data_IF_860465058380
#
_entry.id   IF_860465058380
#
_cell.length_a   1.000
_cell.length_b   1.000
_cell.length_c   1.000
_cell.angle_alpha   90.00
_cell.angle_beta   90.00
_cell.angle_gamma   90.00
#
_symmetry.space_group_name_H-M   'P 1'
#
loop_
_entity.id
_entity.type
_entity.pdbx_description
1 polymer ?
#
# COMPACT_ATOMS: atom_id res chain seq x y z
N UNK A 1 -65.81 33.39 -36.51
CA UNK A 1 -64.25 33.85 -36.26
C UNK A 1 -63.13 32.78 -35.37
N UNK A 2 -62.31 32.50 -36.28
CA UNK A 2 -61.45 31.42 -35.34
C UNK A 2 -60.78 31.87 -33.66
N UNK A 3 -61.33 30.61 -32.87
CA UNK A 3 -60.83 30.85 -31.94
C UNK A 3 -59.47 29.99 -31.50
N UNK A 4 -58.17 30.12 -31.08
CA UNK A 4 -57.31 29.36 -31.31
C UNK A 4 -57.14 28.82 -29.85
N UNK A 5 -57.11 27.26 -29.86
CA UNK A 5 -56.84 26.72 -28.68
C UNK A 5 -55.48 26.42 -28.50
N UNK A 6 -55.11 26.85 -27.15
CA UNK A 6 -53.98 26.83 -26.53
C UNK A 6 -53.42 26.19 -25.51
N UNK A 7 -53.37 24.69 -25.79
CA UNK A 7 -53.00 23.51 -25.01
C UNK A 7 -51.91 24.18 -24.35
N UNK A 8 -51.75 24.38 -23.25
CA UNK A 8 -50.57 24.85 -21.92
C UNK A 8 -50.32 23.23 -21.48
N UNK A 9 -49.42 22.80 -21.95
CA UNK A 9 -49.01 21.56 -21.57
C UNK A 9 -47.67 22.15 -19.99
N UNK A 10 -48.68 21.56 -19.30
CA UNK A 10 -47.78 21.96 -17.71
C UNK A 10 -47.16 20.42 -17.36
N UNK A 11 -45.80 20.70 -18.12
CA UNK A 11 -44.81 19.86 -18.14
C UNK A 11 -44.82 19.53 -16.54
N UNK A 12 -44.77 18.82 -15.87
CA UNK A 12 -44.85 17.96 -14.22
C UNK A 12 -43.49 17.54 -14.72
N UNK A 13 -42.22 18.53 -14.42
CA UNK A 13 -40.82 18.24 -13.95
C UNK A 13 -40.90 17.44 -12.89
N UNK A 14 -41.00 16.42 -12.58
CA UNK A 14 -40.66 15.32 -11.70
C UNK A 14 -39.80 15.85 -11.42
N UNK A 15 -38.61 16.72 -10.00
CA UNK A 15 -37.31 16.76 -9.84
C UNK A 15 -37.21 15.44 -9.25
N UNK A 16 -36.69 14.31 -9.43
CA UNK A 16 -35.97 13.13 -8.84
C UNK A 16 -35.03 14.39 -8.16
N UNK A 17 -35.11 14.49 -6.83
CA UNK A 17 -34.47 15.00 -5.52
C UNK A 17 -33.60 14.03 -5.56
N UNK A 18 -32.36 13.87 -6.39
CA UNK A 18 -31.45 13.21 -5.89
C UNK A 18 -30.23 13.61 -4.65
N UNK A 19 -30.71 13.14 -3.69
CA UNK A 19 -30.13 13.66 -2.45
C UNK A 19 -28.32 12.92 -3.11
N UNK A 20 -27.85 13.79 -3.41
CA UNK A 20 -26.28 13.45 -3.52
C UNK A 20 -25.74 13.59 -1.97
N UNK A 21 -25.41 12.30 -1.04
CA UNK A 21 -25.24 12.15 0.26
C UNK A 21 -23.58 13.03 0.37
N UNK A 22 -23.59 13.97 0.81
CA UNK A 22 -22.90 14.81 0.83
C UNK A 22 -21.63 14.21 1.15
N UNK A 23 -20.76 13.87 0.71
CA UNK A 23 -19.76 13.13 2.03
C UNK A 23 -19.46 11.81 2.28
N UNK A 24 -20.07 11.05 1.35
CA UNK A 24 -19.92 9.94 1.12
C UNK A 24 -18.35 9.28 -0.01
N UNK A 25 -17.22 9.51 0.70
CA UNK A 25 -15.79 8.80 -0.05
C UNK A 25 -15.54 7.23 0.51
N UNK A 26 -15.33 6.39 -0.58
CA UNK A 26 -14.80 5.16 -0.10
C UNK A 26 -14.21 5.17 1.13
N UNK A 27 -13.31 6.10 1.14
CA UNK A 27 -11.88 6.38 2.16
C UNK A 27 -12.67 6.42 3.42
N UNK A 28 -13.99 6.40 3.54
CA UNK A 28 -14.45 7.00 5.00
C UNK A 28 -15.01 5.81 5.49
N UNK A 29 -14.39 5.01 6.68
CA UNK A 29 -15.10 3.53 6.96
C UNK A 29 -16.90 4.06 7.90
N UNK A 30 -17.87 3.49 7.83
CA UNK A 30 -18.68 3.60 8.49
C UNK A 30 -18.94 1.98 9.07
N UNK A 31 -19.38 1.67 10.78
CA UNK A 31 -19.84 0.92 11.33
C UNK A 31 -21.51 0.61 11.70
N UNK A 32 -21.93 -0.40 11.39
CA UNK A 32 -23.40 -0.14 11.46
C UNK A 32 -23.51 -0.72 12.84
N UNK A 33 -23.94 -0.24 13.89
CA UNK A 33 -24.66 0.08 15.15
C UNK A 33 -26.16 -0.39 15.39
N UNK A 34 -26.88 -0.92 16.20
CA UNK A 34 -28.08 -1.79 16.73
C UNK A 34 -27.76 -1.03 17.75
N UNK A 35 -28.58 -0.10 18.31
CA UNK A 35 -28.77 0.65 19.66
C UNK A 35 -29.99 -0.13 20.75
N UNK A 36 -30.81 -0.19 19.72
CA UNK A 36 -31.65 -0.83 20.13
C UNK A 36 -33.08 0.25 20.22
N UNK A 37 -32.78 1.16 20.83
CA UNK A 37 -33.52 2.83 21.33
C UNK A 37 -32.94 3.89 20.84
N UNK A 38 -33.72 4.58 19.92
CA UNK A 38 -32.78 6.16 19.86
C UNK A 38 -32.53 7.29 21.01
N UNK A 39 -31.27 7.69 21.01
CA UNK A 39 -30.59 8.70 22.37
C UNK A 39 -30.88 9.87 21.30
N UNK A 40 -31.48 10.77 22.41
CA UNK A 40 -31.56 12.16 21.81
C UNK A 40 -30.19 13.25 21.34
N UNK A 41 -29.06 12.32 21.90
CA UNK A 41 -27.57 12.96 21.65
C UNK A 41 -27.69 12.88 19.70
N UNK A 42 -28.49 11.50 18.98
CA UNK A 42 -28.07 10.80 17.52
C UNK A 42 -29.51 11.72 16.74
N UNK A 43 -30.57 11.96 17.37
CA UNK A 43 -31.85 12.70 17.06
C UNK A 43 -32.08 14.01 16.61
N UNK A 44 -30.92 14.64 17.16
CA UNK A 44 -30.91 16.21 17.06
C UNK A 44 -29.80 16.95 16.18
N UNK A 45 -29.45 15.90 15.61
CA UNK A 45 -28.13 16.31 14.60
C UNK A 45 -29.39 16.35 13.40
N UNK A 46 -28.59 17.51 12.55
CA UNK A 46 -29.39 17.57 11.38
C UNK A 46 -29.36 16.39 10.12
N UNK A 47 -28.44 15.36 10.30
CA UNK A 47 -27.75 14.25 9.59
C UNK A 47 -29.10 13.32 8.92
N UNK A 48 -28.68 12.96 7.33
CA UNK A 48 -29.49 12.62 6.59
C UNK A 48 -30.26 11.20 7.39
N UNK A 49 -31.42 10.37 7.40
CA UNK A 49 -31.94 9.52 7.71
C UNK A 49 -32.66 8.24 6.46
N UNK A 50 -31.97 7.17 6.41
CA UNK A 50 -32.08 6.32 5.56
C UNK A 50 -33.19 4.96 6.64
N UNK A 51 -34.13 5.06 5.35
CA UNK A 51 -34.71 3.72 6.13
C UNK A 51 -34.49 2.45 5.06
N UNK A 52 -33.73 1.16 5.93
CA UNK A 52 -33.54 -0.26 5.11
C UNK A 52 -34.33 -0.67 5.79
N UNK A 53 -34.61 -2.29 4.86
CA UNK A 53 -35.52 -3.08 4.97
C UNK A 53 -34.70 -4.64 4.76
N UNK A 54 -34.36 -5.22 6.14
CA UNK A 54 -33.59 -6.80 5.78
C UNK A 54 -33.96 -7.54 5.04
N UNK A 55 -33.08 -8.90 4.36
CA UNK A 55 -34.02 -9.65 3.46
C UNK A 55 -34.73 -10.45 3.92
N UNK A 56 -34.97 -10.50 5.52
CA UNK A 56 -36.05 -10.84 6.17
C UNK A 56 -37.42 -10.26 6.94
N UNK A 57 -37.79 -8.77 5.93
CA UNK A 57 -38.69 -7.82 5.68
C UNK A 57 -38.15 -7.06 7.29
N UNK A 58 -37.36 -7.25 8.05
CA UNK A 58 -37.15 -6.30 9.23
C UNK A 58 -36.54 -5.35 8.46
N UNK A 59 -37.61 -4.13 9.48
CA UNK A 59 -37.31 -2.49 8.68
C UNK A 59 -36.44 -1.82 9.94
N UNK A 60 -35.52 -1.12 9.70
CA UNK A 60 -34.93 0.19 10.37
C UNK A 60 -34.19 1.32 9.82
N UNK A 61 -34.87 2.40 10.78
CA UNK A 61 -34.43 3.79 10.52
C UNK A 61 -32.92 4.05 11.03
N UNK A 62 -32.03 4.51 10.17
CA UNK A 62 -30.47 4.88 10.44
C UNK A 62 -30.38 5.93 9.57
N UNK A 63 -29.43 6.35 11.11
CA UNK A 63 -28.87 7.88 10.60
C UNK A 63 -27.12 7.79 10.31
N UNK A 64 -27.28 8.35 9.20
CA UNK A 64 -26.16 9.34 9.19
C UNK A 64 -25.24 10.20 9.38
N UNK A 65 -23.85 9.75 10.03
CA UNK A 65 -23.34 10.72 10.31
C UNK A 65 -23.09 11.94 9.56
N UNK A 66 -22.94 13.32 9.98
CA UNK A 66 -22.71 14.38 8.59
C UNK A 66 -21.16 14.49 8.87
N UNK A 67 -20.49 13.70 7.79
CA UNK A 67 -19.11 13.80 7.62
C UNK A 67 -18.67 15.23 6.43
N UNK A 68 -19.05 16.16 7.42
CA UNK A 68 -18.02 17.19 7.46
C UNK A 68 -16.36 17.34 6.92
N UNK A 69 -15.97 17.58 5.39
CA UNK A 69 -14.33 17.87 5.75
C UNK A 69 -13.80 18.42 6.44
N UNK A 70 -13.47 18.05 7.45
CA UNK A 70 -13.08 19.04 8.77
C UNK A 70 -13.12 19.27 10.28
N UNK A 71 -14.93 18.68 10.29
CA UNK A 71 -14.98 18.82 11.67
C UNK A 71 -15.05 17.11 12.23
N UNK A 72 -14.39 17.05 13.42
CA UNK A 72 -15.04 15.97 14.11
C UNK A 72 -16.10 16.49 14.95
N UNK A 73 -17.16 15.69 15.65
CA UNK A 73 -17.84 15.65 16.57
C UNK A 73 -17.07 14.98 17.70
N UNK A 74 -16.53 16.15 18.82
CA UNK A 74 -15.98 15.82 20.31
C UNK A 74 -14.78 16.22 20.65
N UNK A 75 -13.34 16.50 19.71
CA UNK A 75 -12.28 16.57 19.66
C UNK A 75 -11.94 18.47 20.02
N UNK A 76 -11.73 18.57 21.28
CA UNK A 76 -11.60 20.14 21.78
C UNK A 76 -10.11 20.41 20.65
N UNK A 77 -10.22 21.47 20.01
CA UNK A 77 -9.03 22.26 18.95
C UNK A 77 -8.18 22.57 20.17
N UNK A 78 -7.18 21.76 21.13
CA UNK A 78 -6.19 22.18 21.35
C UNK A 78 -5.05 22.23 20.27
N UNK A 79 -4.91 23.82 21.00
CA UNK A 79 -3.81 24.58 19.69
C UNK A 79 -2.92 23.91 19.95
N UNK A 80 -2.27 23.28 18.57
CA UNK A 80 -0.81 22.87 18.94
C UNK A 80 0.45 23.81 19.33
N UNK A 81 0.87 23.39 20.36
CA UNK A 81 2.21 24.11 21.14
C UNK A 81 3.31 23.57 20.70
N UNK A 82 3.64 22.38 19.64
CA UNK A 82 4.71 21.77 19.51
C UNK A 82 5.36 22.35 18.57
N UNK A 83 6.48 21.66 17.86
CA UNK A 83 7.16 22.03 17.28
C UNK A 83 6.46 22.07 15.33
N UNK A 84 7.62 22.91 14.58
CA UNK A 84 6.97 23.11 13.38
C UNK A 84 7.24 22.02 12.44
N UNK A 85 6.30 21.82 11.28
CA UNK A 85 6.67 20.89 10.30
C UNK A 85 7.72 20.87 9.76
N UNK A 86 9.18 21.50 9.73
CA UNK A 86 10.27 22.19 9.69
C UNK A 86 10.86 21.51 10.40
N UNK A 87 10.80 21.84 11.85
CA UNK A 87 11.56 21.84 12.62
C UNK A 87 11.19 20.43 13.34
N UNK A 88 10.35 19.16 12.71
CA UNK A 88 10.18 17.93 13.38
C UNK A 88 11.15 17.13 12.20
N UNK A 89 11.56 18.10 10.77
CA UNK A 89 12.30 16.96 9.56
C UNK A 89 13.40 17.34 9.70
N UNK A 90 14.20 18.76 10.48
CA UNK A 90 15.50 18.95 11.09
C UNK A 90 16.06 18.22 11.18
N UNK A 91 16.16 17.14 12.26
CA UNK A 91 17.28 15.77 12.52
C UNK A 91 17.24 14.95 10.92
N UNK A 92 16.78 14.94 10.22
CA UNK A 92 16.85 14.34 9.04
C UNK A 92 18.14 15.35 8.06
N UNK A 93 18.51 16.52 8.16
CA UNK A 93 19.29 17.17 7.64
C UNK A 93 20.45 17.44 8.00
N UNK A 94 20.01 17.18 8.97
CA UNK A 94 22.00 16.43 9.98
C UNK A 94 22.29 15.44 10.20
N UNK A 95 21.89 14.79 9.82
CA UNK A 95 21.98 13.22 9.90
C UNK A 95 23.06 13.19 8.22
N UNK A 96 24.18 12.10 8.75
CA UNK A 96 24.86 11.96 7.49
C UNK A 96 24.48 10.62 6.52
N UNK A 97 23.67 10.57 6.96
CA UNK A 97 22.96 8.89 6.09
C UNK A 97 22.25 9.76 4.85
N UNK A 98 21.90 8.68 3.74
CA UNK A 98 21.11 8.68 2.69
C UNK A 98 20.31 8.18 2.27
N UNK A 99 19.43 8.15 1.90
CA UNK A 99 18.10 7.40 1.32
C UNK A 99 18.29 6.64 0.16
N UNK A 100 17.84 5.24 -0.51
CA UNK A 100 18.07 5.19 -1.75
C UNK A 100 17.32 4.69 -2.31
N UNK A 101 16.74 4.81 -3.40
CA UNK A 101 15.89 4.47 -4.43
C UNK A 101 16.26 3.72 -5.66
N UNK A 102 16.47 2.22 -6.17
CA UNK A 102 16.80 1.55 -6.76
C UNK A 102 15.82 1.17 -7.95
N UNK A 103 16.32 2.09 -9.09
CA UNK A 103 14.73 1.90 -10.12
C UNK A 103 15.90 0.61 -11.04
N UNK A 104 15.40 0.58 -12.59
CA UNK A 104 15.62 -0.37 -13.36
C UNK A 104 17.14 0.31 -14.41
N UNK A 105 17.08 1.85 -14.53
CA UNK A 105 18.02 2.52 -14.95
C UNK A 105 19.25 3.21 -13.76
N UNK A 106 17.84 3.75 -13.15
CA UNK A 106 19.08 4.83 -12.53
C UNK A 106 18.53 4.47 -10.98
N UNK A 107 19.93 4.58 -10.31
CA UNK A 107 20.09 4.70 -8.54
C UNK A 107 19.82 6.14 -7.99
N UNK A 108 18.77 6.23 -7.30
CA UNK A 108 18.59 7.39 -7.01
C UNK A 108 19.38 7.27 -5.26
N UNK A 109 19.70 8.78 -4.96
CA UNK A 109 20.68 8.91 -3.63
C UNK A 109 19.79 10.08 -3.16
N UNK A 110 19.06 10.11 -2.02
CA UNK A 110 18.63 11.57 -1.46
C UNK A 110 19.10 11.40 -0.21
N UNK A 111 20.43 12.64 -0.29
CA UNK A 111 21.10 12.71 1.01
C UNK A 111 20.13 14.16 1.55
N UNK A 112 19.32 14.14 2.21
CA UNK A 112 18.43 15.03 2.92
C UNK A 112 19.24 15.87 3.25
N UNK A 113 18.86 17.48 3.71
CA UNK A 113 19.74 18.43 3.90
C UNK A 113 21.47 18.64 2.90
N UNK A 114 21.47 18.13 2.16
CA UNK A 114 22.57 18.01 1.24
C UNK A 114 22.44 17.88 -0.09
N UNK A 115 22.00 17.08 -0.64
CA UNK A 115 22.00 16.70 -2.29
C UNK A 115 20.93 15.43 -2.47
N UNK A 116 20.17 15.30 -4.21
CA UNK A 116 19.36 14.50 -4.47
C UNK A 116 20.40 14.23 -6.01
N UNK A 117 21.30 13.08 -5.80
CA UNK A 117 21.63 12.38 -7.02
C UNK A 117 21.37 11.14 -7.67
N UNK A 118 21.00 11.20 -9.35
CA UNK A 118 20.83 10.53 -9.79
C UNK A 118 21.92 9.64 -10.41
N UNK A 119 22.15 8.36 -10.53
CA UNK A 119 22.80 7.99 -11.37
C UNK A 119 22.58 6.15 -11.92
N UNK A 120 23.89 6.25 -12.98
CA UNK A 120 23.75 5.13 -13.69
C UNK A 120 25.26 4.56 -13.87
N UNK A 121 24.94 3.10 -13.12
CA UNK A 121 26.86 2.22 -13.36
C UNK A 121 26.44 0.94 -14.71
N UNK A 122 27.30 1.86 -15.75
CA UNK A 122 27.46 0.87 -16.80
C UNK A 122 28.97 -0.02 -16.27
N UNK A 123 29.26 -1.07 -16.87
CA UNK A 123 30.24 -2.03 -16.38
C UNK A 123 30.60 -3.21 -17.89
N UNK A 124 31.49 -1.84 -18.43
CA UNK A 124 32.33 -2.64 -19.88
C UNK A 124 33.72 -3.10 -19.44
N UNK A 125 33.44 -4.79 -18.59
CA UNK A 125 34.50 -5.50 -18.44
C UNK A 125 35.20 -5.01 -16.93
N UNK A 126 36.31 -4.04 -17.18
CA UNK A 126 37.12 -3.74 -15.84
C UNK A 126 36.89 -2.59 -15.97
N UNK A 127 36.39 -1.50 -16.98
CA UNK A 127 35.67 0.01 -16.58
C UNK A 127 34.66 0.19 -16.27
N UNK A 128 34.59 0.76 -15.34
CA UNK A 128 33.24 1.25 -14.43
C UNK A 128 32.96 2.51 -15.32
N UNK A 129 31.58 3.27 -15.92
CA UNK A 129 31.04 4.09 -16.53
C UNK A 129 29.77 4.92 -15.64
N UNK A 130 30.21 5.92 -14.92
CA UNK A 130 28.79 6.40 -14.52
C UNK A 130 28.68 7.49 -15.07
N UNK A 131 27.33 7.51 -15.18
CA UNK A 131 25.96 8.60 -15.15
C UNK A 131 25.78 9.31 -14.35
N UNK A 132 25.99 10.44 -14.46
CA UNK A 132 25.19 11.13 -13.29
C UNK A 132 24.94 12.25 -13.21
N UNK A 133 23.49 12.85 -12.69
CA UNK A 133 23.02 14.16 -12.16
C UNK A 133 22.80 14.58 -11.29
N UNK A 134 23.01 15.80 -10.38
CA UNK A 134 22.36 16.10 -9.25
C UNK A 134 20.82 16.84 -9.79
N UNK A 135 20.09 16.15 -8.89
CA UNK A 135 18.75 16.77 -8.98
C UNK A 135 18.10 17.74 -8.06
N UNK A 136 19.14 17.82 -7.60
CA UNK A 136 19.01 19.59 -6.55
C UNK A 136 20.05 19.44 -5.22
N UNK A 137 20.45 20.53 -4.89
CA UNK A 137 21.42 20.71 -3.81
C UNK A 137 20.66 21.48 -2.66
N UNK A 138 21.50 21.35 -1.59
CA UNK A 138 21.25 22.46 -0.66
C UNK A 138 22.76 22.80 0.00
N UNK A 139 22.80 24.02 0.27
CA UNK A 139 23.89 24.79 0.76
C UNK A 139 23.34 25.90 1.53
N UNK A 140 24.15 25.97 3.13
CA UNK A 140 23.90 26.32 4.28
C UNK A 140 22.82 27.39 4.58
N UNK A 141 23.45 28.39 3.09
CA UNK A 141 22.67 29.64 2.74
C UNK A 141 21.39 29.14 2.17
N UNK A 142 20.68 28.40 1.65
CA UNK A 142 19.43 27.67 1.57
C UNK A 142 18.58 27.38 3.11
N UNK A 143 19.50 26.56 3.60
CA UNK A 143 19.27 26.19 4.85
C UNK A 143 18.70 27.41 6.15
N UNK A 144 19.41 28.58 6.06
CA UNK A 144 19.28 29.36 7.19
C UNK A 144 17.78 30.04 6.13
N UNK A 145 17.91 30.59 5.01
CA UNK A 145 16.69 31.01 4.17
C UNK A 145 15.07 30.47 4.53
N UNK A 146 15.40 29.00 4.69
CA UNK A 146 14.32 27.91 4.86
C UNK A 146 13.71 28.51 6.21
N UNK A 147 14.96 28.36 7.08
CA UNK A 147 14.71 28.35 8.67
C UNK A 147 14.24 30.21 8.72
N UNK A 148 14.67 30.68 8.27
CA UNK A 148 13.96 32.46 8.11
C UNK A 148 12.49 32.36 7.97
N UNK A 149 12.30 31.80 6.87
CA UNK A 149 10.98 32.01 5.91
C UNK A 149 9.92 31.18 6.54
N UNK A 150 9.99 29.94 7.45
CA UNK A 150 9.13 29.39 8.71
C UNK A 150 9.19 30.17 9.74
N UNK A 151 10.15 31.13 10.28
CA UNK A 151 9.50 31.72 11.78
C UNK A 151 8.98 33.16 11.14
N UNK A 152 9.36 33.65 10.04
CA UNK A 152 8.36 35.05 9.52
C UNK A 152 7.20 34.72 8.83
N UNK A 153 6.56 33.19 8.31
CA UNK A 153 5.32 32.80 7.93
C UNK A 153 5.36 31.52 8.55
N UNK A 154 4.83 31.50 9.98
CA UNK A 154 4.55 30.34 10.64
C UNK A 154 3.40 29.87 9.94
N UNK A 155 3.09 28.47 9.79
CA UNK A 155 1.85 27.95 9.29
C UNK A 155 0.90 28.34 10.18
N UNK A 156 -0.20 28.92 9.33
CA UNK A 156 -1.59 29.09 10.08
C UNK A 156 -2.11 28.44 10.28
N UNK A 157 -2.87 28.28 11.62
CA UNK A 157 -3.43 27.08 12.10
C UNK A 157 -4.95 27.07 11.59
N UNK A 158 -5.18 28.20 10.25
CA UNK A 158 -6.46 28.27 9.94
C UNK A 158 -5.91 27.59 8.24
N UNK A 159 -5.31 27.70 7.75
CA UNK A 159 -4.43 26.94 6.57
C UNK A 159 -4.39 25.53 6.36
N UNK A 160 -5.09 25.42 4.95
CA UNK A 160 -5.30 24.41 4.58
C UNK A 160 -4.01 23.16 4.16
N UNK A 161 -3.59 22.29 4.75
CA UNK A 161 -2.54 20.92 4.51
C UNK A 161 -2.89 20.79 2.77
N UNK A 162 -1.64 20.69 1.89
CA UNK A 162 -1.44 20.38 0.98
C UNK A 162 -1.92 18.58 1.00
N UNK A 163 -2.35 18.10 0.74
CA UNK A 163 -2.65 16.23 0.21
C UNK A 163 -2.27 16.01 -0.76
N UNK A 164 -1.90 14.76 -1.06
CA UNK A 164 -1.50 13.83 -2.07
C UNK A 164 -2.01 12.11 -2.20
N UNK A 165 -2.66 11.91 -3.29
CA UNK A 165 -3.39 10.25 -2.99
C UNK A 165 -1.96 9.66 -3.39
N UNK A 166 -1.56 8.99 -2.82
CA UNK A 166 -0.37 7.90 -2.89
C UNK A 166 -1.62 6.33 -2.32
N UNK A 167 -1.64 5.46 -3.40
CA UNK A 167 -1.98 4.18 -2.85
C UNK A 167 -3.07 3.94 -2.58
N UNK A 168 -4.22 5.04 -3.05
CA UNK A 168 -5.45 5.05 -2.63
C UNK A 168 -5.80 5.39 -1.42
N UNK A 169 -4.63 6.18 -0.85
CA UNK A 169 -5.11 7.22 0.43
C UNK A 169 -4.83 8.73 0.19
N UNK A 170 -5.61 9.07 0.93
CA UNK A 170 -5.01 10.94 0.15
C UNK A 170 -4.20 11.24 1.68
N UNK A 171 -2.98 11.67 1.86
CA UNK A 171 -2.05 11.98 2.58
C UNK A 171 -1.61 12.88 3.13
N UNK A 172 -1.74 14.10 3.87
CA UNK A 172 -1.02 15.36 4.26
C UNK A 172 0.69 15.29 3.89
N UNK A 173 1.22 16.70 3.47
CA UNK A 173 2.85 16.52 3.03
C UNK A 173 2.98 17.75 3.51
N UNK A 174 4.56 18.03 3.66
CA UNK A 174 5.06 18.92 3.70
C UNK A 174 5.90 19.43 2.86
N UNK A 175 6.46 19.95 1.80
CA UNK A 175 6.73 20.38 0.48
C UNK A 175 7.94 21.08 1.07
N UNK A 176 9.24 20.32 0.25
CA UNK A 176 10.60 21.37 0.57
C UNK A 176 10.93 21.20 -0.75
N UNK A 177 11.58 22.19 -1.15
CA UNK A 177 12.54 22.78 -2.58
C UNK A 177 13.65 22.52 -2.86
N UNK A 178 14.20 21.43 -3.25
CA UNK A 178 15.62 21.81 -3.86
C UNK A 178 16.15 21.61 -5.04
N UNK A 179 17.09 23.29 -5.16
CA UNK A 179 17.11 23.78 -6.34
C UNK A 179 18.67 23.63 -7.02
N UNK A 180 19.11 23.76 -7.40
CA UNK A 180 20.74 24.23 -8.03
C UNK A 180 21.22 23.08 -8.42
N UNK A 181 20.45 21.93 -8.96
CA UNK A 181 21.14 20.70 -9.65
C UNK A 181 22.18 21.27 -10.52
N UNK A 182 22.24 20.07 -11.54
CA UNK A 182 23.23 20.32 -13.20
C UNK A 182 22.47 20.69 -13.87
N UNK A 183 22.84 21.23 -14.77
CA UNK A 183 22.33 22.46 -15.97
C UNK A 183 21.82 21.42 -16.76
N UNK A 184 20.33 21.68 -17.07
CA UNK A 184 19.49 21.07 -17.90
C UNK A 184 19.34 21.22 -19.03
N UNK A 185 19.95 20.50 -20.50
CA UNK A 185 20.26 21.15 -21.91
C UNK A 185 18.83 20.96 -22.30
N UNK A 186 18.03 20.47 -21.46
CA UNK A 186 16.39 20.38 -22.17
C UNK A 186 15.68 21.30 -21.99
N UNK A 187 16.02 21.71 -21.04
CA UNK A 187 15.12 22.97 -20.27
C UNK A 187 15.66 24.36 -20.33
N UNK A 188 16.27 24.37 -21.61
CA UNK A 188 17.39 25.86 -21.71
C UNK A 188 18.30 26.07 -20.61
N UNK A 189 19.12 25.30 -20.65
CA UNK A 189 20.16 25.04 -19.69
C UNK A 189 20.11 25.60 -18.23
N UNK A 190 18.39 25.43 -17.65
CA UNK A 190 17.95 25.64 -16.63
C UNK A 190 18.99 24.59 -15.42
N UNK A 191 18.80 24.82 -14.47
CA UNK A 191 19.11 23.59 -12.89
C UNK A 191 18.16 22.95 -12.66
N UNK A 192 18.42 21.71 -12.96
CA UNK A 192 17.62 20.74 -11.82
C UNK A 192 16.95 20.79 -10.81
N UNK A 193 15.88 21.10 -10.29
CA UNK A 193 15.27 21.12 -9.41
C UNK A 193 13.98 19.28 -9.05
N UNK A 194 14.22 19.57 -7.22
CA UNK A 194 13.10 18.38 -7.22
C UNK A 194 12.40 19.24 -5.81
N UNK A 195 11.18 18.73 -6.19
CA UNK A 195 10.38 19.11 -4.92
C UNK A 195 10.35 17.89 -4.16
N UNK A 196 10.60 17.78 -2.73
CA UNK A 196 10.75 16.68 -1.70
C UNK A 196 9.02 16.53 -1.01
N UNK A 197 9.03 15.74 -0.99
CA UNK A 197 7.20 15.88 -0.10
C UNK A 197 7.52 14.67 0.82
N UNK A 198 7.61 15.68 2.11
CA UNK A 198 7.49 14.51 3.37
C UNK A 198 5.95 14.20 4.20
N UNK A 199 5.88 12.89 4.13
CA UNK A 199 4.34 12.11 4.46
C UNK A 199 4.72 12.00 6.14
N UNK A 200 3.48 11.56 6.94
CA UNK A 200 3.90 10.89 7.80
C UNK A 200 3.85 9.74 7.58
N UNK A 201 4.46 8.67 7.88
CA UNK A 201 4.70 7.14 8.23
C UNK A 201 5.11 7.16 9.48
N UNK A 202 4.41 6.19 10.28
CA UNK A 202 5.28 6.36 12.00
C UNK A 202 5.61 5.24 12.00
N UNK A 203 5.82 3.85 10.64
CA UNK A 203 6.39 2.52 10.87
C UNK A 203 7.81 3.34 9.42
N UNK A 204 7.78 4.70 8.77
CA UNK A 204 8.44 4.61 8.16
C UNK A 204 10.15 4.78 8.66
N UNK A 205 11.38 5.03 7.44
CA UNK A 205 12.77 5.08 8.24
C UNK A 205 12.98 6.34 7.34
N UNK A 206 12.64 7.31 6.60
CA UNK A 206 12.66 8.18 5.72
C UNK A 206 13.16 7.85 4.78
N UNK A 207 12.40 6.42 4.63
CA UNK A 207 12.96 5.98 3.40
C UNK A 207 12.19 6.75 1.69
N UNK A 208 12.59 6.24 0.58
CA UNK A 208 12.31 6.93 -0.86
C UNK A 208 11.38 6.07 -1.20
N UNK A 209 9.95 6.65 -0.86
CA UNK A 209 8.38 6.19 -1.87
C UNK A 209 8.48 5.54 -3.34
N UNK A 210 8.63 6.72 -3.82
CA UNK A 210 8.99 7.50 -5.05
C UNK A 210 9.45 8.41 -5.23
N UNK A 211 10.69 8.28 -6.53
CA UNK A 211 11.17 10.35 -7.40
C UNK A 211 10.95 9.83 -8.88
N UNK A 212 9.89 10.66 -9.15
CA UNK A 212 10.06 10.71 -10.59
C UNK A 212 10.19 11.97 -11.39
N UNK A 213 9.97 12.06 -12.70
CA UNK A 213 10.54 13.27 -13.49
C UNK A 213 8.81 13.46 -13.35
N UNK A 214 8.64 14.70 -13.13
CA UNK A 214 7.08 15.37 -13.32
C UNK A 214 7.01 16.44 -14.30
N UNK A 215 7.78 17.06 -15.14
CA UNK A 215 8.35 18.14 -16.30
C UNK A 215 9.94 17.80 -16.59
N UNK A 216 10.02 18.41 -17.61
CA UNK A 216 11.40 18.11 -18.43
C UNK A 216 12.57 18.82 -16.35
N UNK A 217 13.34 17.68 -16.19
CA UNK A 217 14.33 18.11 -15.74
C UNK A 217 13.83 18.69 -13.80
N UNK A 218 12.19 19.08 -13.82
CA UNK A 218 11.75 18.68 -12.53
C UNK A 218 11.25 17.96 -12.04
N UNK A 219 11.73 17.48 -10.87
CA UNK A 219 11.37 16.24 -10.22
C UNK A 219 10.26 15.90 -8.49
N UNK A 220 10.39 15.09 -8.71
CA UNK A 220 9.20 14.91 -7.55
C UNK A 220 9.80 13.49 -6.70
N UNK A 221 10.45 14.10 -5.53
CA UNK A 221 10.41 12.87 -4.43
C UNK A 221 9.45 12.83 -3.24
N UNK A 222 8.70 10.90 -2.76
CA UNK A 222 7.62 11.17 -1.60
C UNK A 222 8.85 10.16 -0.83
N UNK A 223 9.37 10.60 0.29
CA UNK A 223 9.46 10.74 1.56
C UNK A 223 8.48 10.17 2.81
N UNK A 224 8.73 8.73 3.31
CA UNK A 224 7.59 8.75 4.42
C UNK A 224 8.99 8.45 5.76
N UNK A 225 8.09 9.50 6.58
CA UNK A 225 9.04 9.69 7.90
C UNK A 225 8.00 9.83 9.08
N UNK A 226 8.38 9.12 10.08
CA UNK A 226 7.92 9.34 11.34
C UNK A 226 7.77 10.67 12.12
N UNK A 227 8.54 11.04 11.67
CA UNK A 227 9.27 12.67 12.74
C UNK A 227 7.90 13.40 11.91
N UNK A 228 7.39 13.46 11.30
CA UNK A 228 6.29 14.49 10.55
C UNK A 228 5.04 13.85 11.42
N UNK A 229 4.73 12.82 12.06
CA UNK A 229 3.77 11.84 12.57
C UNK A 229 3.40 12.71 13.78
N UNK A 230 4.56 13.53 14.62
CA UNK A 230 4.09 14.34 15.94
C UNK A 230 3.68 15.24 15.51
N UNK A 231 3.12 16.02 14.30
CA UNK A 231 2.24 17.06 14.28
C UNK A 231 0.81 16.50 13.62
N UNK A 232 -0.29 17.16 14.45
CA UNK A 232 -1.24 16.54 14.29
C UNK A 232 -1.90 16.41 12.91
N UNK A 233 -2.01 17.93 12.16
CA UNK A 233 -2.41 18.17 10.80
C UNK A 233 -2.00 17.27 9.82
N UNK A 234 -0.78 16.39 10.01
CA UNK A 234 0.29 16.09 9.06
C UNK A 234 -0.10 14.47 9.35
N UNK A 235 -0.73 14.00 10.46
CA UNK A 235 -1.03 12.23 10.52
C UNK A 235 -1.87 12.09 9.46
N UNK A 236 -2.01 10.93 9.16
CA UNK A 236 -2.81 10.43 8.13
C UNK A 236 -4.64 10.74 8.97
N UNK A 237 -5.60 11.48 8.59
CA UNK A 237 -6.76 12.11 9.17
C UNK A 237 -7.45 9.85 9.41
N UNK A 238 -7.46 9.77 10.57
CA UNK A 238 -8.07 8.71 11.21
C UNK A 238 -9.45 8.06 10.53
N UNK A 239 -9.30 7.07 9.92
CA UNK A 239 -10.53 6.60 8.98
C UNK A 239 -11.89 6.75 9.55
N UNK A 240 -11.11 6.44 11.71
CA UNK A 240 -12.02 6.16 13.18
C UNK A 240 -13.58 5.80 12.45
N UNK A 241 -14.20 4.67 12.70
CA UNK A 241 -15.53 4.03 12.30
C UNK A 241 -16.78 4.98 12.28
N UNK A 242 -16.75 5.44 11.34
CA UNK A 242 -18.20 6.42 11.49
C UNK A 242 -19.59 5.33 11.81
N UNK A 243 -19.84 6.44 12.75
CA UNK A 243 -21.27 4.91 13.85
C UNK A 243 -22.35 5.37 13.43
N UNK A 244 -23.16 4.53 11.94
CA UNK A 244 -24.15 4.99 11.36
C UNK A 244 -25.27 3.76 12.72
N UNK A 245 -26.14 4.10 13.09
CA UNK A 245 -27.26 3.96 14.74
C UNK A 245 -28.41 3.69 13.43
N UNK A 246 -28.81 2.23 13.80
CA UNK A 246 -30.25 1.64 13.16
C UNK A 246 -31.00 1.43 14.17
N UNK A 247 -32.03 2.32 14.33
CA UNK A 247 -33.05 1.75 14.99
C UNK A 247 -34.42 1.18 14.61
N UNK A 248 -34.53 -0.20 15.48
CA UNK A 248 -35.91 -0.91 14.93
C UNK A 248 -37.48 -0.18 14.76
N UNK A 249 -37.79 -0.53 13.79
CA UNK A 249 -39.36 0.19 13.03
C UNK A 249 -40.42 -1.25 13.58
N UNK A 250 -41.69 -0.66 13.68
CA UNK A 250 -42.24 -1.10 14.36
C UNK A 250 -42.52 -2.71 13.65
N UNK A 251 -43.02 -3.60 14.27
CA UNK A 251 -43.14 -4.97 14.66
C UNK A 251 -41.07 -5.51 14.05
N UNK A 252 -40.13 -5.02 14.14
CA UNK A 252 -38.79 -5.50 13.59
C UNK A 252 -38.21 -5.56 14.90
N UNK A 253 -37.60 -6.64 14.84
CA UNK A 253 -36.31 -6.93 16.40
C UNK A 253 -35.13 -5.79 16.54
N UNK A 254 -34.78 -5.98 17.96
CA UNK A 254 -33.81 -4.78 17.97
C UNK A 254 -32.10 -4.84 17.04
N UNK A 255 -32.30 -6.49 16.49
CA UNK A 255 -30.99 -6.64 15.44
C UNK A 255 -31.97 -7.43 14.55
N UNK A 256 -31.41 -7.04 13.75
CA UNK A 256 -31.73 -8.32 12.36
C UNK A 256 -31.19 -9.70 12.34
N UNK A 257 -32.07 -10.75 12.37
CA UNK A 257 -31.65 -11.95 11.77
C UNK A 257 -30.71 -12.62 11.15
N UNK A 258 -30.18 -11.39 10.23
CA UNK A 258 -29.12 -11.74 9.37
C UNK A 258 -27.39 -11.58 10.39
N UNK A 259 -27.53 -10.41 11.27
CA UNK A 259 -26.66 -10.19 11.57
C UNK A 259 -26.51 -10.76 13.03
N UNK A 260 -27.32 -11.23 13.80
CA UNK A 260 -26.91 -12.29 14.81
C UNK A 260 -26.48 -13.22 14.52
N UNK A 261 -26.80 -13.99 13.09
CA UNK A 261 -26.60 -15.55 12.44
C UNK A 261 -25.07 -15.09 12.32
N UNK A 262 -25.19 -13.95 11.57
CA UNK A 262 -23.57 -13.85 11.51
C UNK A 262 -22.56 -13.59 12.38
N UNK A 263 -22.49 -13.46 13.66
CA UNK A 263 -21.80 -12.93 14.55
C UNK A 263 -22.09 -14.40 15.61
N UNK A 264 -22.77 -15.33 14.98
CA UNK A 264 -23.18 -16.51 15.95
C UNK A 264 -21.73 -17.60 14.98
N UNK A 265 -22.17 -17.39 14.16
CA UNK A 265 -21.46 -18.23 13.16
C UNK A 265 -19.92 -17.98 13.16
N UNK A 266 -19.04 -16.59 13.19
CA UNK A 266 -18.15 -16.08 13.54
C UNK A 266 -17.49 -16.52 14.75
N UNK A 267 -18.62 -16.56 15.95
CA UNK A 267 -18.25 -17.07 17.08
C UNK A 267 -17.83 -18.53 17.25
N UNK A 268 -18.68 -19.58 16.83
CA UNK A 268 -18.37 -20.68 16.46
C UNK A 268 -16.75 -20.89 15.98
N UNK A 269 -16.52 -20.41 14.80
CA UNK A 269 -15.22 -20.57 14.11
C UNK A 269 -13.92 -20.28 14.86
N UNK A 270 -13.59 -19.28 15.63
CA UNK A 270 -13.25 -18.31 17.04
C UNK A 270 -13.04 -19.82 18.00
N UNK A 271 -13.67 -20.80 18.26
CA UNK A 271 -14.16 -21.94 19.43
C UNK A 271 -13.26 -23.03 18.89
N UNK A 272 -12.99 -23.47 17.74
CA UNK A 272 -12.64 -24.72 16.74
C UNK A 272 -11.08 -24.57 16.84
N UNK A 273 -10.11 -23.62 17.13
CA UNK A 273 -8.77 -23.60 16.84
C UNK A 273 -8.00 -24.10 18.04
N UNK A 274 -8.59 -24.38 18.86
CA UNK A 274 -7.86 -24.77 19.95
C UNK A 274 -7.48 -26.78 20.12
N UNK A 275 -6.16 -26.76 19.12
CA UNK A 275 -5.75 -28.21 19.50
C UNK A 275 -4.35 -28.39 19.05
N UNK A 276 -3.52 -28.72 19.87
CA UNK A 276 -1.76 -28.63 20.20
C UNK A 276 -1.77 -30.06 19.32
N UNK A 277 -0.44 -29.76 18.17
CA UNK A 277 0.92 -30.79 18.80
C UNK A 277 1.62 -30.76 17.05
N UNK A 278 2.84 -30.35 17.04
CA UNK A 278 3.32 -30.74 16.65
C UNK A 278 5.16 -30.64 16.75
N UNK A 279 6.13 -31.23 17.53
CA UNK A 279 8.26 -31.28 17.91
C UNK A 279 8.69 -30.89 16.61
N UNK A 280 9.29 -30.26 16.16
CA UNK A 280 10.46 -30.24 15.21
C UNK A 280 11.93 -30.68 15.72
N UNK A 281 12.64 -31.66 15.15
CA UNK A 281 13.88 -32.08 15.17
C UNK A 281 14.50 -31.78 14.08
N UNK A 282 15.83 -31.08 14.58
CA UNK A 282 16.74 -30.72 13.93
C UNK A 282 17.49 -31.53 13.09
N UNK A 283 17.53 -31.74 11.77
CA UNK A 283 18.54 -32.78 11.22
C UNK A 283 20.02 -31.81 10.64
N UNK A 284 21.29 -32.31 10.89
CA UNK A 284 22.34 -30.99 10.27
C UNK A 284 22.44 -31.57 8.86
N UNK A 285 22.86 -30.68 8.44
CA UNK A 285 23.18 -31.36 6.87
C UNK A 285 25.11 -30.93 6.40
N UNK A 286 25.66 -31.96 6.08
CA UNK A 286 27.42 -32.19 6.16
C UNK A 286 27.60 -31.73 4.91
N UNK A 287 28.27 -31.33 4.39
CA UNK A 287 29.53 -30.71 3.70
C UNK A 287 30.27 -31.31 3.06
N UNK A 288 30.71 -30.22 1.72
CA UNK A 288 31.44 -30.72 0.60
C UNK A 288 30.55 -31.94 -0.58
N UNK A 289 31.24 -31.45 -2.03
CA UNK A 289 32.06 -30.97 -2.78
C UNK A 289 31.12 -30.72 -3.81
N UNK A 290 32.26 -29.57 -5.46
CA UNK A 290 33.55 -28.56 -5.03
C UNK A 290 32.36 -27.87 -6.36
N UNK A 291 33.98 -27.17 -7.37
CA UNK A 291 33.24 -26.29 -8.01
C UNK A 291 34.05 -26.54 -9.39
N UNK A 292 33.74 -26.88 -10.72
CA UNK A 292 34.13 -26.57 -11.69
C UNK A 292 33.51 -26.10 -12.74
N UNK A 293 34.05 -24.86 -13.80
CA UNK A 293 33.81 -24.02 -14.80
C UNK A 293 34.32 -23.61 -16.21
N UNK A 294 33.47 -24.39 -17.05
CA UNK A 294 33.41 -23.71 -18.31
C UNK A 294 32.01 -24.40 -19.23
N UNK A 295 32.00 -23.49 -20.18
CA UNK A 295 32.49 -22.27 -21.30
C UNK A 295 31.34 -21.86 -21.46
N UNK A 296 31.02 -20.63 -22.33
CA UNK A 296 30.14 -19.67 -23.05
C UNK A 296 30.67 -19.38 -24.47
N UNK A 297 29.23 -18.82 -25.06
CA UNK A 297 28.13 -18.96 -24.77
C UNK A 297 27.15 -19.43 -26.03
N UNK A 298 25.99 -19.72 -26.67
CA UNK A 298 25.33 -19.88 -27.30
C UNK A 298 23.61 -19.22 -27.43
N UNK A 299 22.95 -18.79 -28.34
CA UNK A 299 21.33 -18.32 -28.07
C UNK A 299 21.02 -17.86 -27.07
N UNK A 300 20.59 -16.67 -26.81
CA UNK A 300 19.40 -16.05 -26.03
C UNK A 300 17.74 -16.58 -25.66
N UNK A 301 17.73 -18.04 -25.61
CA UNK A 301 15.97 -18.31 -24.63
C UNK A 301 16.36 -17.40 -23.47
N UNK A 302 14.93 -16.50 -23.15
CA UNK A 302 14.71 -16.06 -21.86
C UNK A 302 14.26 -17.46 -20.90
N UNK A 303 14.89 -17.37 -20.21
CA UNK A 303 15.03 -18.35 -18.93
C UNK A 303 13.76 -18.29 -18.33
N UNK A 304 12.15 -18.76 -18.47
CA UNK A 304 11.83 -18.45 -17.55
C UNK A 304 12.10 -19.31 -15.73
N UNK A 305 12.81 -20.38 -16.04
CA UNK A 305 13.09 -20.70 -14.37
C UNK A 305 13.06 -19.83 -13.26
N UNK A 306 13.12 -18.23 -12.90
CA UNK A 306 13.35 -17.76 -11.66
C UNK A 306 11.89 -16.97 -11.89
N UNK A 307 11.33 -16.44 -12.93
CA UNK A 307 9.36 -16.74 -12.83
C UNK A 307 8.75 -18.23 -11.83
N UNK A 308 8.88 -19.30 -12.99
CA UNK A 308 8.74 -19.95 -12.20
C UNK A 308 8.55 -20.93 -11.32
N UNK A 309 10.55 -20.58 -10.69
CA UNK A 309 10.76 -20.96 -8.86
C UNK A 309 9.96 -19.42 -8.13
N UNK A 310 9.75 -18.72 -8.82
CA UNK A 310 8.52 -17.72 -7.88
C UNK A 310 7.45 -18.07 -7.69
N UNK A 311 6.72 -18.13 -8.35
CA UNK A 311 5.50 -18.71 -8.66
C UNK A 311 5.02 -19.93 -7.91
N UNK A 312 5.95 -20.88 -7.67
CA UNK A 312 6.13 -22.19 -6.95
C UNK A 312 6.26 -21.78 -5.58
N UNK A 313 6.71 -20.23 -5.66
CA UNK A 313 7.18 -20.29 -3.94
C UNK A 313 8.64 -20.58 -3.26
N UNK A 314 9.47 -21.31 -4.19
CA UNK A 314 10.65 -22.28 -3.92
C UNK A 314 11.55 -21.10 -3.95
N UNK A 315 11.58 -19.67 -4.45
CA UNK A 315 12.30 -18.62 -4.25
C UNK A 315 12.18 -17.43 -3.81
N UNK A 316 12.12 -16.99 -2.53
CA UNK A 316 11.54 -16.35 -1.85
C UNK A 316 12.11 -14.49 -1.74
N UNK A 317 11.16 -13.63 -1.86
CA UNK A 317 12.02 -12.15 -1.85
C UNK A 317 12.18 -11.70 -0.94
N UNK A 318 13.88 -11.09 -0.86
CA UNK A 318 13.98 -10.40 0.43
C UNK A 318 14.15 -9.18 0.32
N UNK A 319 13.85 -8.41 1.48
CA UNK A 319 13.63 -6.71 1.21
C UNK A 319 13.65 -5.90 2.77
N UNK A 320 13.94 -4.86 2.93
CA UNK A 320 14.21 -4.08 3.95
C UNK A 320 15.39 -3.54 4.63
N UNK A 321 15.52 -2.14 5.00
CA UNK A 321 16.56 -1.39 5.92
C UNK A 321 16.24 -1.25 7.04
N UNK A 322 17.53 -1.24 7.49
CA UNK A 322 17.87 -0.75 8.51
C UNK A 322 17.85 -2.23 9.79
N UNK A 323 16.48 -2.01 10.56
CA UNK A 323 16.47 -3.01 11.88
C UNK A 323 15.78 -3.85 11.39
N UNK A 324 14.42 -3.45 10.58
CA UNK A 324 13.49 -4.50 10.62
C UNK A 324 14.01 -4.97 8.66
N UNK A 325 13.79 -6.39 8.22
CA UNK A 325 13.94 -7.12 7.05
C UNK A 325 12.28 -7.44 7.17
N UNK A 326 12.19 -8.03 6.07
CA UNK A 326 11.23 -9.21 5.30
C UNK A 326 11.64 -10.04 4.56
N UNK A 327 10.77 -10.82 4.03
CA UNK A 327 10.71 -11.92 3.53
C UNK A 327 9.31 -12.47 2.67
N UNK A 328 9.56 -12.23 1.51
CA UNK A 328 7.89 -12.50 0.82
C UNK A 328 8.50 -13.93 -0.03
N UNK A 329 7.49 -14.74 0.15
CA UNK A 329 7.54 -16.14 -0.54
C UNK A 329 5.57 -16.09 -1.14
N UNK A 330 5.83 -15.80 -2.46
CA UNK A 330 4.73 -16.02 -3.19
C UNK A 330 3.45 -17.35 -3.56
N UNK A 331 2.80 -16.85 -3.23
CA UNK A 331 1.72 -18.56 -2.70
C UNK A 331 1.95 -18.85 -1.37
N UNK A 332 2.45 -18.21 -0.90
CA UNK A 332 2.81 -18.71 0.65
C UNK A 332 2.72 -18.17 1.83
N UNK A 333 3.48 -17.04 2.57
CA UNK A 333 3.58 -15.78 3.19
C UNK A 333 4.58 -14.30 3.20
N UNK A 334 4.13 -14.14 4.32
CA UNK A 334 4.85 -12.54 4.55
C UNK A 334 5.29 -12.95 5.55
N UNK A 335 6.95 -12.35 5.96
CA UNK A 335 7.42 -12.49 7.36
C UNK A 335 8.72 -11.25 7.32
N UNK A 336 7.98 -10.09 8.19
CA UNK A 336 9.02 -9.28 9.18
C UNK A 336 9.72 -9.72 10.14
N UNK A 337 11.10 -9.86 10.04
CA UNK A 337 12.01 -10.02 10.96
C UNK A 337 13.13 -9.36 11.51
N UNK A 338 13.52 -9.56 12.50
CA UNK A 338 15.23 -8.57 13.14
C UNK A 338 15.97 -9.73 13.74
N UNK A 339 17.33 -9.62 13.48
CA UNK A 339 17.78 -10.15 14.10
C UNK A 339 19.04 -9.26 15.03
N UNK A 340 19.17 -9.91 16.14
CA UNK A 340 19.74 -8.82 17.19
C UNK A 340 21.09 -9.50 16.97
N UNK A 341 22.03 -8.82 18.09
CA UNK A 341 23.95 -9.31 17.80
C UNK A 341 23.98 -10.68 19.21
N UNK A 342 23.31 -11.82 18.27
CA UNK A 342 23.52 -13.04 19.11
C UNK A 342 22.48 -13.94 18.56
N UNK A 343 22.18 -14.27 17.49
CA UNK A 343 21.05 -15.32 16.81
C UNK A 343 19.65 -15.20 17.27
N UNK A 344 19.21 -14.48 18.14
CA UNK A 344 17.87 -14.25 18.75
C UNK A 344 16.82 -13.39 17.54
N UNK A 345 16.79 -14.59 16.52
CA UNK A 345 15.34 -14.06 15.01
C UNK A 345 14.13 -13.67 15.92
N UNK A 346 13.67 -12.75 15.89
CA UNK A 346 12.18 -11.87 16.28
C UNK A 346 11.16 -12.30 15.17
N UNK A 347 10.51 -12.86 14.74
CA UNK A 347 9.61 -12.71 13.38
C UNK A 347 7.98 -12.76 13.75
N UNK A 348 7.80 -11.76 12.75
CA UNK A 348 6.23 -11.27 12.64
C UNK A 348 5.72 -11.56 11.31
N UNK A 349 4.81 -12.71 11.24
CA UNK A 349 3.78 -13.44 10.51
C UNK A 349 2.77 -12.27 10.17
N UNK A 350 3.13 -11.61 8.66
CA UNK A 350 2.28 -10.34 8.36
C UNK A 350 0.65 -11.08 7.25
N UNK A 351 1.03 -12.51 7.71
CA UNK A 351 0.10 -13.02 6.35
C UNK A 351 0.38 -14.22 5.77
N UNK A 352 -0.73 -15.04 5.08
CA UNK A 352 -0.49 -16.32 4.32
C UNK A 352 -1.45 -16.24 3.54
N UNK A 353 -1.15 -16.58 2.34
CA UNK A 353 -1.66 -16.68 1.37
C UNK A 353 -3.16 -17.81 1.52
N UNK A 354 -3.73 -17.35 0.92
CA UNK A 354 -5.01 -18.91 0.78
C UNK A 354 -5.77 -18.44 -0.43
N UNK A 355 -6.07 -19.11 -1.62
CA UNK A 355 -7.37 -19.31 -2.13
C UNK A 355 -8.32 -18.42 -2.26
N UNK A 356 -9.19 -19.59 -0.92
CA UNK A 356 -10.28 -18.87 -0.74
C UNK A 356 -10.51 -17.88 -0.84
N UNK A 357 -9.95 -17.53 0.51
CA UNK A 357 -10.01 -16.16 1.23
C UNK A 357 -9.30 -14.88 0.27
N UNK A 358 -8.12 -15.20 -0.73
CA UNK A 358 -8.44 -14.48 -1.76
C UNK A 358 -10.02 -14.26 -2.62
N UNK A 359 -10.20 -15.12 -2.91
CA UNK A 359 -11.37 -14.88 -3.16
C UNK A 359 -12.76 -14.25 -3.06
N UNK A 360 -12.47 -14.56 -2.20
CA UNK A 360 -13.96 -13.87 -0.54
C UNK A 360 -13.48 -12.26 -0.87
N UNK A 361 -11.95 -12.10 -0.63
CA UNK A 361 -11.56 -10.67 -0.78
C UNK A 361 -11.79 -9.80 -1.63
N UNK A 362 -11.91 -10.41 -3.06
CA UNK A 362 -11.71 -10.03 -4.91
C UNK A 362 -13.66 -9.95 -4.65
N UNK A 363 -14.23 -10.70 -4.05
CA UNK A 363 -15.64 -10.60 -4.28
C UNK A 363 -16.34 -9.05 -2.99
N UNK A 364 -15.47 -8.67 -2.02
CA UNK A 364 -15.70 -8.08 -1.22
C UNK A 364 -15.03 -6.47 -1.56
N UNK A 365 -14.42 -6.68 -2.35
CA UNK A 365 -13.59 -5.53 -3.28
C UNK A 365 -13.56 -5.63 -4.84
N UNK A 366 -14.38 -5.61 -5.09
CA UNK A 366 -14.70 -5.46 -7.13
C UNK A 366 -13.87 -4.97 -7.30
N UNK A 367 -13.33 -3.43 -6.94
CA UNK A 367 -12.15 -2.72 -7.52
C UNK A 367 -10.82 -2.99 -7.66
N UNK A 368 -10.59 -4.26 -6.80
CA UNK A 368 -9.13 -4.68 -6.80
C UNK A 368 -9.03 -5.89 -7.83
N UNK A 369 -10.24 -5.83 -8.26
CA UNK A 369 -10.17 -6.84 -9.61
C UNK A 369 -8.81 -6.26 -10.71
N UNK A 370 -8.12 -7.11 -11.43
CA UNK A 370 -7.34 -7.13 -12.30
C UNK A 370 -7.93 -6.47 -13.66
N UNK A 371 -7.56 -5.43 -14.18
CA UNK A 371 -8.04 -4.88 -15.38
C UNK A 371 -8.06 -6.07 -16.54
N UNK A 372 -8.93 -6.17 -17.81
CA UNK A 372 -8.38 -6.96 -18.96
C UNK A 372 -6.83 -6.89 -19.09
N UNK A 373 -6.41 -7.69 -19.85
CA UNK A 373 -5.22 -8.10 -20.21
C UNK A 373 -4.66 -7.01 -20.86
N UNK A 374 -5.20 -6.55 -22.18
CA UNK A 374 -4.36 -5.34 -22.38
C UNK A 374 -4.47 -4.26 -22.16
N UNK A 375 -5.08 -3.95 -20.65
CA UNK A 375 -4.24 -2.61 -20.10
C UNK A 375 -4.54 -3.56 -18.36
N UNK A 376 -3.93 -4.52 -18.19
CA UNK A 376 -3.22 -4.67 -17.26
C UNK A 376 -2.10 -4.39 -16.35
N UNK A 377 -1.61 -3.35 -15.79
CA UNK A 377 -0.48 -3.58 -15.17
C UNK A 377 0.26 -3.84 -13.69
N UNK A 378 -1.22 -4.18 -13.33
CA UNK A 378 -0.81 -4.46 -11.81
C UNK A 378 -1.98 -6.25 -11.78
N UNK A 379 -1.67 -6.62 -10.71
CA UNK A 379 -2.26 -7.69 -9.82
C UNK A 379 -1.99 -7.52 -8.26
N UNK A 380 -3.60 -7.27 -7.57
CA UNK A 380 -3.44 -8.04 -5.73
C UNK A 380 -4.13 -8.58 -5.48
N UNK A 381 -2.70 -9.50 -4.60
CA UNK A 381 -3.12 -10.61 -4.07
C UNK A 381 -3.56 -10.59 -2.20
N UNK A 382 -4.40 -11.07 -2.31
CA UNK A 382 -4.47 -11.16 -0.63
C UNK A 382 -4.21 -12.47 0.06
N UNK A 383 -3.09 -11.72 1.45
CA UNK A 383 -2.36 -12.46 2.59
C UNK A 383 -3.08 -12.18 3.75
N UNK A 384 -3.75 -13.39 4.63
CA UNK A 384 -4.27 -12.96 5.86
C UNK A 384 -3.76 -14.10 7.08
N UNK A 385 -4.42 -13.90 8.02
CA UNK A 385 -4.31 -14.85 8.99
C UNK A 385 -2.75 -14.92 9.69
N UNK A 386 -2.49 -13.98 9.75
CA UNK A 386 -0.80 -13.52 10.20
C UNK A 386 -0.74 -13.67 11.55
N UNK A 387 0.01 -12.79 12.34
CA UNK A 387 -0.17 -13.43 13.56
C UNK A 387 -0.51 -11.87 14.01
N UNK A 388 -0.93 -12.27 15.43
CA UNK A 388 -2.39 -11.05 16.08
C UNK A 388 -1.77 -10.13 16.41
N UNK A 389 -2.78 -8.74 16.11
CA UNK A 389 -2.24 -7.49 16.39
C UNK A 389 -2.47 -7.35 18.25
N UNK A 390 -1.31 -6.94 18.42
CA UNK A 390 -1.64 -6.00 19.74
C UNK A 390 -2.21 -4.83 19.96
N UNK A 391 -2.21 -4.38 18.87
CA UNK A 391 -3.61 -2.74 18.97
C UNK A 391 -5.02 -3.18 18.59
N UNK A 392 -4.80 -4.33 18.05
CA UNK A 392 -6.32 -5.02 17.49
C UNK A 392 -6.97 -5.56 17.62
N UNK A 393 -5.79 -6.42 18.04
CA UNK A 393 -6.64 -7.81 18.24
C UNK A 393 -7.10 -8.88 17.25
N UNK A 394 -7.13 -8.05 15.88
CA UNK A 394 -7.40 -9.15 14.71
C UNK A 394 -6.19 -9.91 14.16
N UNK A 395 -6.11 -10.45 13.18
CA UNK A 395 -4.85 -10.89 12.99
C UNK A 395 -4.37 -10.08 11.62
N UNK A 396 -3.22 -10.10 11.49
CA UNK A 396 -2.06 -9.43 10.73
C UNK A 396 -2.39 -9.49 9.09
N UNK A 397 -2.90 -8.65 8.27
CA UNK A 397 -3.21 -8.91 6.68
C UNK A 397 -2.46 -8.16 5.71
N UNK A 398 -2.26 -8.47 4.69
CA UNK A 398 -1.25 -8.02 3.37
C UNK A 398 -1.96 -7.67 2.18
N UNK A 399 -2.31 -6.81 1.64
CA UNK A 399 -2.27 -6.54 0.09
C UNK A 399 -1.00 -6.68 -0.34
N UNK A 400 -0.68 -7.51 -1.64
CA UNK A 400 0.84 -7.55 -2.37
C UNK A 400 0.13 -7.22 -3.41
N UNK A 401 0.36 -6.25 -4.29
CA UNK A 401 0.34 -5.70 -5.34
C UNK A 401 1.92 -6.23 -6.43
N UNK A 402 1.52 -6.74 -7.41
CA UNK A 402 2.12 -7.54 -7.96
C UNK A 402 2.33 -6.64 -9.18
N UNK A 403 3.37 -5.31 -9.84
CA UNK A 403 3.41 -4.16 -10.83
C UNK A 403 3.98 -4.58 -11.89
N UNK A 404 4.08 -4.65 -13.54
CA UNK A 404 4.91 -4.62 -14.55
C UNK A 404 5.46 -3.39 -14.62
N UNK A 405 6.95 -3.83 -14.71
CA UNK A 405 7.57 -2.34 -15.17
C UNK A 405 7.79 -2.37 -16.43
N UNK A 406 7.00 -1.56 -17.63
CA UNK A 406 7.11 -1.56 -18.74
C UNK A 406 8.34 -0.38 -18.88
N UNK A 407 8.93 -1.09 -20.22
CA UNK A 407 11.01 -0.86 -20.88
C UNK A 407 11.76 -0.77 -19.33
N UNK A 408 11.98 -1.85 -18.98
CA UNK A 408 13.02 -2.00 -18.11
C UNK A 408 14.40 -1.89 -18.86
N UNK A 409 15.22 -1.25 -18.03
CA UNK A 409 17.24 -1.92 -18.04
C UNK A 409 17.57 -2.89 -18.29
N UNK A 410 16.83 -3.47 -17.20
CA UNK A 410 17.55 -4.63 -17.00
C UNK A 410 15.82 -5.82 -16.87
N UNK A 411 16.14 -6.92 -17.55
CA UNK A 411 15.16 -7.60 -17.61
C UNK A 411 14.78 -8.55 -16.10
N UNK A 412 15.86 -8.35 -15.04
CA UNK A 412 15.96 -9.51 -14.07
C UNK A 412 15.53 -8.58 -13.10
N UNK A 413 15.72 -6.85 -12.89
CA UNK A 413 15.38 -6.05 -12.06
C UNK A 413 13.90 -6.59 -10.94
N UNK A 414 14.37 -6.33 -9.44
CA UNK A 414 13.13 -6.59 -8.47
C UNK A 414 13.44 -5.17 -7.64
N UNK A 415 12.31 -4.52 -7.26
CA UNK A 415 11.95 -3.55 -6.56
C UNK A 415 10.78 -4.03 -5.42
N UNK A 416 10.84 -3.46 -3.74
CA UNK A 416 10.04 -4.16 -2.72
C UNK A 416 10.08 -3.30 -1.50
N UNK A 417 8.64 -2.98 -1.67
CA UNK A 417 8.17 -1.46 -0.52
C UNK A 417 7.31 -2.41 0.56
N UNK A 418 7.25 -2.16 1.62
CA UNK A 418 5.83 -2.48 2.16
C UNK A 418 5.72 -1.47 3.28
N UNK A 419 4.31 -1.04 3.08
CA UNK A 419 3.53 0.09 3.59
C UNK A 419 2.73 -1.03 4.72
N UNK A 420 2.17 -0.35 6.37
CA UNK A 420 1.08 -0.23 7.00
C UNK A 420 0.74 0.77 7.27
N UNK A 421 -0.55 1.09 6.24
CA UNK A 421 -1.16 2.10 5.71
C UNK A 421 -2.61 2.57 7.26
N UNK A 422 -3.00 1.31 7.56
CA UNK A 422 -3.25 1.01 9.15
C UNK A 422 -2.87 -0.30 10.14
N UNK A 423 -3.09 -0.15 11.38
CA UNK A 423 -2.43 -1.09 12.51
C UNK A 423 -2.74 -2.34 11.59
N UNK A 424 -1.84 -2.95 11.60
CA UNK A 424 -1.66 -4.54 10.92
C UNK A 424 -2.21 -4.95 10.31
N UNK A 425 -2.68 -3.65 8.81
CA UNK A 425 -3.36 -4.09 7.84
C UNK A 425 -2.14 -3.49 6.76
N UNK A 426 -0.77 -4.37 5.81
CA UNK A 426 -0.26 -4.01 5.07
C UNK A 426 -0.03 -3.91 3.69
N UNK A 427 0.52 -3.06 3.07
CA UNK A 427 0.89 -3.22 1.56
C UNK A 427 2.08 -3.30 1.19
N UNK A 428 2.24 -4.48 0.19
CA UNK A 428 3.04 -5.29 0.07
C UNK A 428 3.59 -4.47 -1.71
N UNK A 429 4.37 -3.69 -2.29
CA UNK A 429 4.54 -4.15 -3.37
C UNK A 429 5.93 -4.64 -4.30
N UNK A 430 5.55 -5.18 -5.19
CA UNK A 430 6.82 -6.13 -5.94
C UNK A 430 6.21 -5.44 -7.08
N UNK A 431 7.81 -5.15 -7.73
CA UNK A 431 7.61 -4.53 -8.91
C UNK A 431 8.97 -4.57 -9.39
N UNK A 432 8.72 -5.51 -10.91
CA UNK A 432 9.61 -6.32 -11.70
C UNK A 432 8.96 -6.47 -13.30
N UNK A 433 10.47 -6.39 -14.23
CA UNK A 433 9.90 -6.77 -15.70
C UNK A 433 9.15 -7.87 -15.57
N UNK A 434 9.86 -8.63 -15.03
CA UNK A 434 9.48 -10.71 -14.80
C UNK A 434 7.66 -10.79 -14.51
N UNK A 435 7.18 -9.51 -13.28
CA UNK A 435 5.70 -9.40 -13.16
C UNK A 435 5.09 -9.15 -15.44
N UNK A 436 5.08 -8.56 -16.10
CA UNK A 436 4.72 -8.60 -16.97
C UNK A 436 4.32 -9.86 -17.95
N UNK A 437 4.96 -10.62 -17.46
CA UNK A 437 4.79 -12.10 -18.34
C UNK A 437 3.64 -12.86 -17.50
N UNK A 438 3.75 -12.80 -16.22
CA UNK A 438 2.92 -12.63 -15.19
C UNK A 438 1.50 -12.48 -14.93
N UNK A 439 1.57 -11.19 -15.24
CA UNK A 439 0.06 -10.36 -15.90
C UNK A 439 -0.44 -11.22 -16.72
N UNK A 440 0.02 -11.41 -17.70
CA UNK A 440 -0.68 -12.20 -19.06
C UNK A 440 -1.25 -13.72 -18.37
N UNK A 441 -1.08 -14.34 -17.85
CA UNK A 441 -1.52 -15.53 -17.38
C UNK A 441 -2.37 -15.90 -16.10
N UNK A 442 -2.57 -14.17 -15.62
CA UNK A 442 -3.44 -14.25 -14.80
C UNK A 442 -5.12 -14.20 -14.74
N UNK A 443 -5.80 -14.68 -14.05
CA UNK A 443 -7.02 -14.82 -14.32
C UNK A 443 -8.17 -13.59 -13.92
N UNK A 444 -9.42 -13.39 -14.29
CA UNK A 444 -10.41 -12.51 -13.88
C UNK A 444 -10.21 -11.86 -12.41
N UNK A 445 -10.24 -12.61 -11.34
CA UNK A 445 -9.63 -12.66 -9.59
C UNK A 445 -7.71 -12.38 -9.62
N UNK A 446 -7.64 -12.45 -10.57
CA UNK A 446 -5.73 -11.99 -10.66
C UNK A 446 -5.08 -13.54 -9.96
N UNK A 447 -5.43 -14.71 -10.45
CA UNK A 447 -4.81 -15.85 -9.57
C UNK A 447 -3.90 -16.17 -10.84
N UNK A 448 -2.69 -16.78 -10.56
CA UNK A 448 -1.85 -17.34 -11.78
C UNK A 448 -2.38 -18.53 -11.50
N UNK A 449 -2.28 -19.71 -12.59
CA UNK A 449 -2.04 -20.97 -12.13
C UNK A 449 -0.71 -21.39 -12.86
N UNK A 450 0.07 -22.12 -11.60
CA UNK A 450 1.06 -22.34 -12.04
C UNK A 450 1.24 -24.19 -12.86
N UNK A 451 1.54 -23.98 -14.39
CA UNK A 451 1.81 -25.42 -14.83
C UNK A 451 2.57 -26.22 -14.05
N UNK A 452 2.13 -27.47 -13.06
CA UNK A 452 2.64 -28.62 -12.81
C UNK A 452 3.23 -29.37 -13.93
N UNK A 453 4.13 -29.87 -14.44
CA UNK A 453 4.55 -30.63 -15.06
C UNK A 453 4.28 -31.74 -14.74
N UNK A 454 3.44 -32.61 -15.54
CA UNK A 454 3.20 -34.26 -14.91
C UNK A 454 3.90 -34.66 -14.03
N UNK A 455 3.57 -35.00 -13.53
CA UNK A 455 3.97 -36.52 -12.77
C UNK A 455 3.32 -37.54 -13.17
N UNK A 456 3.49 -38.09 -14.04
CA UNK A 456 3.14 -39.24 -13.99
C UNK A 456 2.93 -40.75 -13.41
N UNK A 457 2.23 -40.58 -12.80
CA UNK A 457 1.81 -41.94 -11.88
C UNK A 457 1.56 -43.14 -12.71
N UNK A 458 2.86 -43.52 -13.40
CA UNK A 458 3.24 -44.21 -14.13
C UNK A 458 2.89 -45.78 -13.95
N UNK A 459 2.47 -46.67 -13.59
CA UNK A 459 1.70 -47.90 -12.99
C UNK A 459 2.77 -49.38 -13.37
N UNK A 460 3.58 -49.81 -12.88
CA UNK A 460 4.67 -50.22 -12.68
C UNK A 460 5.35 -51.46 -13.76
N UNK A 461 6.30 -51.08 -14.54
CA UNK A 461 7.46 -52.05 -15.58
C UNK A 461 9.19 -51.50 -15.65
N UNK A 462 9.86 -52.31 -14.69
CA UNK A 462 11.44 -51.85 -14.89
C UNK A 462 11.73 -52.48 -15.77
N UNK A 463 12.46 -51.85 -16.90
CA UNK A 463 13.90 -52.21 -17.68
C UNK A 463 14.80 -51.87 -17.29
N UNK A 464 15.66 -52.55 -16.40
CA UNK A 464 17.09 -52.27 -15.82
C UNK A 464 18.15 -51.64 -17.17
N UNK A 465 18.98 -51.10 -17.11
CA UNK A 465 20.14 -51.15 -18.56
C UNK A 465 21.62 -50.67 -17.24
N UNK A 466 22.45 -51.98 -17.69
CA UNK A 466 23.73 -51.72 -16.75
C UNK A 466 24.67 -50.84 -17.66
N UNK A 467 25.22 -50.04 -16.46
CA UNK A 467 26.60 -49.18 -16.98
C UNK A 467 27.64 -50.49 -17.01
N UNK A 468 28.22 -50.32 -17.65
CA UNK A 468 29.83 -51.06 -18.25
C UNK A 468 30.83 -49.24 -17.54
N UNK A 469 32.03 -49.96 -16.42
CA UNK A 469 32.63 -48.98 -16.13
C UNK A 469 33.41 -48.31 -17.00
#
# INVERSE_FOLDING_TARGET
>A
MILFEGVLILCLACRSIQSDTQGFDDTILYSLEWPGQPSPEWTDLEGESVLITSSHQEKYKCYLPSVLPGKKDGDQESKYEGPSPLELILPLFTQTTCSFRLETYWTYEVCHGRYIRQYHEDREGKKTKVQEYILGKWDEKYFERLLAADKENPLDETAEIPMKKIDNMNLPYYEVTMENGTLCDLNNNKPRMTKVLYMCYIHGKHEVYSLKETSTCVYEAVILSPLLCAHPKYQPKDSGEHKINCVPQEGSPDKPYSYLKLRADSAKLRKSSDLDRFRVELVQLDKDESITATKPPETKLLDTSPVESFLLGKNCLNGGTGWWKFEFCYGKSIEQYHMEKGEKKTSINLGRFDKKKHLEWIEEHPHKRPKPVGQRKQLSHFYSGGTVCDKTGKARQTEVKLKCLENPSSPNAVSLYLLEPRYCEYILGVESPLICDILSRADENGLVEVVDGEAEESDGNIPVVNIKL
#
